data_IF_440587200635
#
_entry.id   IF_440587200635
#
_cell.length_a   1.000
_cell.length_b   1.000
_cell.length_c   1.000
_cell.angle_alpha   90.00
_cell.angle_beta   90.00
_cell.angle_gamma   90.00
#
_symmetry.space_group_name_H-M   'P 1'
#
loop_
_entity.id
_entity.type
_entity.pdbx_description
1 polymer ?
#
# COMPACT_ATOMS: atom_id res chain seq x y z
N UNK A 1 15.27 3.80 -3.02
CA UNK A 1 15.21 4.37 -4.12
C UNK A 1 13.11 4.20 -4.45
N UNK A 2 12.45 5.03 -4.36
CA UNK A 2 11.27 5.16 -4.54
C UNK A 2 10.52 4.24 -5.91
N UNK A 3 9.43 3.54 -5.22
CA UNK A 3 9.25 2.50 -6.89
C UNK A 3 8.35 3.68 -7.22
N UNK A 4 8.23 3.99 -8.22
CA UNK A 4 7.14 4.69 -9.71
C UNK A 4 6.21 3.93 -9.66
N UNK A 5 5.05 4.82 -10.38
CA UNK A 5 3.95 3.81 -11.19
C UNK A 5 3.68 2.66 -12.04
N UNK A 6 4.84 2.53 -12.78
CA UNK A 6 5.10 1.93 -13.87
C UNK A 6 6.39 0.51 -13.23
N UNK A 7 6.96 1.25 -12.15
CA UNK A 7 7.50 -0.09 -11.70
C UNK A 7 6.91 -1.32 -10.58
N UNK A 8 5.24 -0.46 -9.74
CA UNK A 8 4.31 -0.78 -9.23
C UNK A 8 3.63 -2.07 -10.05
N UNK A 9 3.04 -1.22 -11.39
CA UNK A 9 2.44 -1.96 -12.33
C UNK A 9 2.48 -3.44 -12.76
N UNK A 10 4.38 -3.34 -13.73
CA UNK A 10 5.02 -4.15 -13.75
C UNK A 10 5.47 -5.30 -12.68
N UNK A 11 5.68 -4.67 -11.45
CA UNK A 11 6.19 -5.76 -10.22
C UNK A 11 4.51 -6.47 -10.40
N UNK A 12 3.22 -6.33 -10.42
CA UNK A 12 2.27 -6.88 -10.22
C UNK A 12 1.85 -8.20 -11.28
N UNK A 13 2.41 -6.82 -12.37
CA UNK A 13 2.22 -8.03 -13.43
C UNK A 13 3.26 -9.61 -13.46
N UNK A 14 4.72 -9.41 -13.19
CA UNK A 14 5.29 -10.24 -12.82
C UNK A 14 4.99 -11.34 -11.35
N UNK A 15 4.39 -10.55 -10.80
CA UNK A 15 3.59 -11.73 -9.94
C UNK A 15 2.54 -12.14 -10.21
N UNK A 16 1.24 -11.97 -10.90
CA UNK A 16 0.34 -12.35 -11.29
C UNK A 16 0.51 -13.24 -12.79
N UNK A 17 1.03 -13.35 -13.61
CA UNK A 17 1.63 -13.72 -14.81
C UNK A 17 2.64 -14.52 -14.87
N UNK A 18 3.72 -14.12 -14.55
CA UNK A 18 5.08 -14.93 -14.80
C UNK A 18 5.19 -15.85 -13.42
N UNK A 19 4.36 -15.58 -12.20
CA UNK A 19 4.47 -16.05 -10.83
C UNK A 19 5.55 -15.87 -9.91
N UNK A 20 6.32 -14.66 -10.11
CA UNK A 20 7.71 -14.24 -9.31
C UNK A 20 7.48 -14.17 -7.79
N UNK A 21 8.22 -14.93 -7.11
CA UNK A 21 8.29 -14.94 -5.70
C UNK A 21 8.78 -13.65 -5.51
N UNK A 22 7.75 -13.00 -3.86
CA UNK A 22 8.16 -11.85 -3.53
C UNK A 22 9.33 -11.56 -3.26
N UNK A 23 10.53 -12.50 -2.82
CA UNK A 23 12.08 -12.29 -2.84
C UNK A 23 12.60 -11.95 -3.82
N UNK A 24 12.22 -12.31 -5.05
CA UNK A 24 12.47 -12.09 -6.45
C UNK A 24 12.48 -10.70 -6.94
N UNK A 25 10.96 -10.26 -6.73
CA UNK A 25 10.70 -8.84 -7.07
C UNK A 25 11.03 -7.74 -6.09
N UNK A 26 11.35 -8.30 -4.45
CA UNK A 26 12.01 -7.53 -3.74
C UNK A 26 13.36 -7.11 -4.27
N UNK A 27 14.00 -8.25 -4.54
CA UNK A 27 15.76 -8.22 -5.33
C UNK A 27 15.21 -7.24 -7.17
N UNK A 28 15.04 -7.63 -7.61
CA UNK A 28 14.58 -7.01 -8.67
C UNK A 28 14.28 -5.61 -8.46
N UNK A 29 13.13 -5.03 -7.99
CA UNK A 29 13.05 -3.73 -8.12
C UNK A 29 13.99 -2.82 -6.58
N UNK A 30 14.75 -3.65 -6.34
CA UNK A 30 15.65 -3.23 -4.92
C UNK A 30 14.86 -2.76 -3.85
N UNK A 31 13.54 -3.09 -3.38
CA UNK A 31 12.62 -3.12 -2.64
C UNK A 31 12.64 -3.99 -1.37
N UNK A 32 11.83 -3.82 -0.47
CA UNK A 32 11.65 -4.62 0.78
C UNK A 32 10.71 -5.62 0.50
N UNK A 33 11.11 -7.07 0.64
CA UNK A 33 9.55 -8.16 0.56
C UNK A 33 8.07 -7.68 1.26
N UNK A 34 8.32 -6.67 2.40
CA UNK A 34 7.00 -6.39 2.78
C UNK A 34 6.32 -5.26 2.37
N UNK A 35 6.86 -4.40 0.94
CA UNK A 35 6.64 -3.49 0.22
C UNK A 35 6.39 -4.07 -0.77
N UNK A 36 6.81 -5.14 -1.44
CA UNK A 36 6.16 -5.62 -2.50
C UNK A 36 4.85 -7.00 -1.87
N UNK A 37 4.93 -7.41 -0.98
CA UNK A 37 3.92 -7.88 -0.22
C UNK A 37 2.48 -6.75 -0.52
N UNK A 38 2.88 -6.00 0.10
CA UNK A 38 1.60 -4.73 0.41
C UNK A 38 1.31 -4.02 -0.77
N UNK A 39 2.09 -3.95 -1.69
CA UNK A 39 1.42 -3.74 -3.07
C UNK A 39 0.96 -4.49 -3.58
N UNK A 40 1.40 -5.72 -3.82
CA UNK A 40 0.26 -6.63 -4.68
C UNK A 40 -1.03 -7.07 -3.86
N UNK A 41 -0.84 -7.34 -2.42
CA UNK A 41 -2.42 -7.00 -1.61
C UNK A 41 -2.90 -5.60 -1.96
N UNK A 42 -2.52 -4.32 -1.86
CA UNK A 42 -3.31 -3.50 -2.45
C UNK A 42 -3.84 -3.21 -3.79
N UNK A 43 -3.44 -3.84 -4.59
CA UNK A 43 -3.47 -4.31 -5.87
C UNK A 43 -4.90 -5.51 -6.28
N UNK A 44 -4.67 -6.13 -5.43
CA UNK A 44 -6.15 -7.24 -5.41
C UNK A 44 -7.14 -6.98 -4.58
N UNK A 45 -6.81 -6.20 -4.00
CA UNK A 45 -8.54 -5.23 -3.23
C UNK A 45 -8.88 -3.67 -4.10
N UNK A 46 -8.29 -3.12 -4.62
CA UNK A 46 -8.53 -1.81 -5.23
C UNK A 46 -8.32 -1.99 -6.41
N UNK A 47 -7.50 -3.06 -7.49
CA UNK A 47 -7.11 -2.76 -8.61
C UNK A 47 -6.10 -1.81 -8.87
N UNK A 48 -5.29 -2.40 -10.12
CA UNK A 48 -4.49 -1.11 -10.56
C UNK A 48 -4.11 0.47 -10.48
N UNK A 49 -5.40 1.39 -10.61
CA UNK A 49 -5.50 2.01 -10.44
C UNK A 49 -5.05 2.65 -8.90
N UNK A 50 -4.99 2.34 -7.90
CA UNK A 50 -4.60 2.40 -6.29
C UNK A 50 -3.37 2.95 -6.15
N UNK A 51 -2.56 2.40 -7.22
CA UNK A 51 -1.01 2.47 -7.35
C UNK A 51 -0.39 3.49 -7.78
N UNK A 52 -1.49 4.32 -9.07
CA UNK A 52 -1.29 5.58 -9.12
C UNK A 52 -1.13 6.78 -8.57
N UNK A 53 -0.37 7.62 -8.73
CA UNK A 53 0.50 8.46 -7.84
C UNK A 53 -0.62 10.08 -8.32
N UNK A 54 -1.36 10.17 -7.75
CA UNK A 54 -1.90 11.43 -6.98
C UNK A 54 -0.96 12.11 -6.88
N UNK A 55 -0.79 13.33 -7.80
CA UNK A 55 -0.45 14.67 -7.15
C UNK A 55 -1.02 15.24 -5.79
N UNK A 56 -0.35 15.22 -4.29
CA UNK A 56 -1.15 15.54 -3.26
C UNK A 56 -2.45 14.64 -3.07
N UNK A 57 -1.93 13.75 -2.35
CA UNK A 57 -3.13 13.08 -1.52
C UNK A 57 -3.51 13.77 -0.50
N UNK A 58 -4.43 14.33 -0.49
CA UNK A 58 -5.01 15.16 0.43
C UNK A 58 -6.19 14.72 0.83
N UNK A 59 -5.80 13.64 2.09
CA UNK A 59 -6.77 13.38 3.31
C UNK A 59 -7.79 14.49 3.58
N UNK A 60 -8.64 14.43 4.15
CA UNK A 60 -9.85 15.30 4.61
C UNK A 60 -9.58 14.96 6.26
N UNK A 61 -10.01 16.14 6.47
CA UNK A 61 -9.68 15.61 8.41
C UNK A 61 -10.35 14.30 8.98
N UNK A 62 -11.89 14.52 8.55
CA UNK A 62 -12.82 13.16 8.44
C UNK A 62 -11.87 12.19 8.34
N UNK A 63 -11.69 11.79 6.89
CA UNK A 63 -10.91 10.51 6.32
C UNK A 63 -10.45 10.48 7.26
N UNK A 64 -9.12 11.39 7.96
CA UNK A 64 -8.05 10.68 9.01
C UNK A 64 -8.45 10.62 10.04
N UNK A 65 -9.41 11.22 10.76
CA UNK A 65 -10.33 10.99 11.65
C UNK A 65 -11.11 9.21 12.27
N UNK A 66 -11.33 8.90 10.84
CA UNK A 66 -11.93 7.58 11.12
C UNK A 66 -10.75 6.58 10.95
N UNK A 67 -9.67 6.91 10.29
CA UNK A 67 -8.84 5.79 9.98
C UNK A 67 -8.27 5.87 11.59
N UNK A 68 -8.16 6.46 12.33
CA UNK A 68 -7.31 6.82 13.60
C UNK A 68 -8.61 5.98 14.54
N UNK A 69 -9.58 6.40 14.91
CA UNK A 69 -10.64 5.88 15.23
C UNK A 69 -11.02 4.05 15.08
N UNK A 70 -10.81 3.81 13.77
CA UNK A 70 -10.41 2.28 13.84
C UNK A 70 -9.64 1.69 14.37
N UNK A 71 -8.30 2.32 14.29
CA UNK A 71 -7.45 1.87 15.14
C UNK A 71 -7.41 2.14 16.43
N UNK A 72 -7.85 3.18 17.11
CA UNK A 72 -7.74 3.10 18.23
C UNK A 72 -8.54 2.95 19.45
N UNK A 73 -9.75 2.68 18.68
CA UNK A 73 -11.28 2.57 19.75
C UNK A 73 -11.83 1.18 18.90
N UNK A 74 -11.74 0.68 17.67
CA UNK A 74 -12.12 -0.54 17.19
C UNK A 74 -10.95 -1.21 17.13
N UNK A 75 -9.61 -1.89 17.92
CA UNK A 75 -8.82 -2.04 17.52
C UNK A 75 -8.04 -3.01 16.73
N UNK A 76 -8.92 -2.36 15.53
CA UNK A 76 -7.93 -2.85 13.96
C UNK A 76 -6.72 -2.21 13.59
N UNK A 77 -5.92 -3.43 12.79
CA UNK A 77 -4.63 -2.96 12.90
C UNK A 77 -4.21 -2.33 11.91
N UNK A 78 -3.34 -1.29 11.93
CA UNK A 78 -2.94 -0.48 11.18
C UNK A 78 -2.75 -0.77 9.85
N UNK A 79 -2.48 -2.06 9.36
CA UNK A 79 -1.83 -2.73 8.02
C UNK A 79 -3.18 -2.82 7.54
N UNK A 80 -4.08 -3.72 8.54
CA UNK A 80 -5.68 -4.24 7.82
C UNK A 80 -6.38 -2.61 7.16
N UNK A 81 -6.19 -1.51 8.35
CA UNK A 81 -6.94 -0.26 8.42
C UNK A 81 -6.13 0.63 6.90
N UNK A 82 -5.30 0.50 7.14
CA UNK A 82 -4.34 0.80 5.77
C UNK A 82 -4.46 0.91 4.53
N UNK A 83 -4.79 -0.81 4.22
CA UNK A 83 -5.17 -1.56 3.48
C UNK A 83 -6.46 -1.44 2.46
N UNK A 84 -7.57 -1.47 3.69
CA UNK A 84 -8.95 -1.42 3.22
C UNK A 84 -9.12 0.14 2.94
N UNK A 85 -8.53 1.32 3.52
CA UNK A 85 -8.39 2.59 3.36
C UNK A 85 -7.98 2.62 2.10
N UNK A 86 -7.50 2.48 1.05
CA UNK A 86 -6.50 2.07 0.23
C UNK A 86 -5.12 3.28 0.39
N UNK A 87 -4.72 3.40 1.28
CA UNK A 87 -3.26 3.98 2.21
C UNK A 87 -2.32 3.41 1.72
N UNK A 88 -1.48 4.41 0.80
CA UNK A 88 -0.30 3.56 0.06
C UNK A 88 0.95 3.01 0.93
N UNK A 89 0.58 3.25 1.93
CA UNK A 89 1.64 2.88 3.09
C UNK A 89 0.70 3.06 4.03
N UNK A 90 1.26 1.97 4.85
CA UNK A 90 1.14 1.63 6.45
C UNK A 90 1.62 2.75 7.55
N UNK A 91 2.85 3.45 7.28
CA UNK A 91 3.59 4.60 7.40
C UNK A 91 3.00 5.68 8.03
N UNK A 92 1.83 5.86 6.52
CA UNK A 92 0.84 7.21 6.49
C UNK A 92 0.25 7.11 7.65
N UNK A 93 -0.81 6.25 7.54
CA UNK A 93 -1.62 5.89 9.15
C UNK A 93 -0.67 5.89 10.46
N UNK A 94 0.42 5.26 10.41
CA UNK A 94 1.03 5.22 11.73
C UNK A 94 1.41 6.65 12.17
N UNK A 95 1.49 7.52 11.03
CA UNK A 95 1.58 9.20 11.22
C UNK A 95 0.93 9.95 11.75
N UNK A 96 -0.64 8.94 11.40
CA UNK A 96 -1.47 10.43 12.04
C UNK A 96 -2.01 9.99 13.42
N UNK A 97 -1.13 8.76 13.86
CA UNK A 97 -1.85 7.99 15.25
C UNK A 97 -0.93 8.76 16.10
N UNK A 98 0.47 9.04 15.75
CA UNK A 98 1.54 9.88 17.03
C UNK A 98 1.02 11.46 17.01
#
# INVERSE_FOLDING_TARGET
MKLTYEDKVEMYRLWKEDHYSSIRLATLFKCDRTSVTYIVKLIDIHGISVVQKKKNREYSAEFKEEAIRRVLIQHESIKQVSLSLAIPSKGTLSLWIK
#
